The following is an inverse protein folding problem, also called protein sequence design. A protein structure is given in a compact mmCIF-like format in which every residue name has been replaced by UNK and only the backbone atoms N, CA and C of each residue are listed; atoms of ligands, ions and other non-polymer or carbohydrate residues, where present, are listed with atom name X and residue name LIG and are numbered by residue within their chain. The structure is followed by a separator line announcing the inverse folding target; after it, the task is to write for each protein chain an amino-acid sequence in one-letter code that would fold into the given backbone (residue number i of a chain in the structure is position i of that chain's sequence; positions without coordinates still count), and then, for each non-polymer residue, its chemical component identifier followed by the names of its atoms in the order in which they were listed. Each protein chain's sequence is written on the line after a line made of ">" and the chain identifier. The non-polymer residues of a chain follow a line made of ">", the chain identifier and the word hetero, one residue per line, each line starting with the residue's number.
data_IF_293361328745
#
_entry.id   IF_293361328745
#
_cell.length_a   1.000
_cell.length_b   1.000
_cell.length_c   1.000
_cell.angle_alpha   90.00
_cell.angle_beta   90.00
_cell.angle_gamma   90.00
#
_symmetry.space_group_name_H-M   'P 1'
#
loop_
_entity.id
_entity.type
_entity.pdbx_description
1 polymer ?
#
# COMPACT_ATOMS: atom_id res chain seq x y z
N UNK A 1 -10.75 -27.28 26.06
CA UNK A 1 -10.62 -27.56 24.75
C UNK A 1 -11.44 -26.56 24.31
N UNK A 2 -10.81 -25.67 23.35
CA UNK A 2 -11.06 -24.55 22.64
C UNK A 2 -11.76 -24.74 21.59
N UNK A 3 -13.22 -24.25 21.37
CA UNK A 3 -14.26 -24.83 20.66
C UNK A 3 -13.97 -24.31 19.04
N UNK A 4 -13.37 -25.48 18.04
CA UNK A 4 -12.87 -25.12 17.02
C UNK A 4 -13.80 -24.57 15.90
N UNK A 5 -15.02 -24.27 16.44
CA UNK A 5 -15.84 -22.66 15.90
C UNK A 5 -15.25 -21.46 15.84
N UNK A 6 -14.84 -21.20 17.53
CA UNK A 6 -13.99 -19.80 18.03
C UNK A 6 -12.60 -19.65 17.28
N UNK A 7 -11.74 -20.92 16.75
CA UNK A 7 -10.82 -20.98 16.35
C UNK A 7 -10.73 -20.32 14.88
N UNK A 8 -11.51 -21.15 14.23
CA UNK A 8 -11.68 -20.85 12.94
C UNK A 8 -12.44 -18.92 13.04
N UNK A 9 -13.30 -18.81 13.28
CA UNK A 9 -13.74 -17.03 13.11
C UNK A 9 -12.89 -16.22 13.66
N UNK A 10 -11.43 -17.01 14.91
CA UNK A 10 -10.40 -15.92 15.02
C UNK A 10 -9.59 -16.15 13.79
N UNK A 11 -9.69 -17.11 13.30
CA UNK A 11 -8.89 -17.36 12.02
C UNK A 11 -8.93 -16.01 10.98
N UNK A 12 -10.35 -16.15 10.94
CA UNK A 12 -11.13 -15.43 9.65
C UNK A 12 -10.99 -13.69 9.64
N UNK A 13 -11.18 -13.65 11.26
CA UNK A 13 -10.99 -12.05 11.73
C UNK A 13 -9.18 -11.62 10.85
N UNK A 14 -7.87 -12.60 11.39
CA UNK A 14 -6.58 -12.09 11.32
C UNK A 14 -6.12 -11.61 10.23
N UNK A 15 -7.03 -13.01 9.01
CA UNK A 15 -7.03 -12.71 8.08
C UNK A 15 -7.40 -11.44 7.11
N UNK A 16 -8.96 -11.36 7.88
CA UNK A 16 -9.80 -10.01 7.21
C UNK A 16 -8.82 -8.45 7.37
N UNK A 17 -8.16 -8.25 8.86
CA UNK A 17 -7.14 -7.64 9.09
C UNK A 17 -5.96 -7.32 8.30
N UNK A 18 -5.48 -8.30 8.25
CA UNK A 18 -4.24 -8.15 7.64
C UNK A 18 -4.56 -8.37 5.80
N UNK A 19 -5.62 -8.38 5.16
CA UNK A 19 -5.75 -8.14 3.65
C UNK A 19 -6.14 -6.30 3.85
N UNK A 20 -6.87 -6.24 4.70
CA UNK A 20 -6.73 -4.52 4.97
C UNK A 20 -5.50 -4.03 4.91
N UNK A 21 -4.57 -4.67 5.79
CA UNK A 21 -3.14 -3.61 6.00
C UNK A 21 -2.74 -3.73 4.64
N UNK A 22 -2.74 -4.79 3.62
CA UNK A 22 -2.14 -4.99 2.13
C UNK A 22 -2.65 -3.78 1.67
N UNK A 23 -4.20 -3.54 1.37
CA UNK A 23 -4.74 -2.67 1.36
C UNK A 23 -4.14 -0.98 1.21
N UNK A 24 -4.08 -0.67 2.58
CA UNK A 24 -3.32 0.41 2.82
C UNK A 24 -1.99 0.48 2.44
N UNK A 25 -1.25 -0.51 2.49
CA UNK A 25 0.16 -1.01 2.07
C UNK A 25 0.47 -0.49 0.53
N UNK A 26 -0.64 -0.83 -0.31
CA UNK A 26 -0.85 -0.59 -1.85
C UNK A 26 -0.86 0.61 -2.07
N UNK A 27 -1.33 1.16 -1.11
CA UNK A 27 -1.59 3.23 -1.24
C UNK A 27 0.15 3.68 -1.31
N UNK A 28 0.39 4.24 -2.24
CA UNK A 28 2.04 4.68 -3.01
C UNK A 28 2.61 3.66 -3.54
N UNK A 29 3.76 4.38 -3.62
CA UNK A 29 5.02 3.49 -3.96
C UNK A 29 5.45 2.54 -2.51
N UNK A 30 5.27 1.57 -2.72
CA UNK A 30 5.44 0.42 -1.75
C UNK A 30 7.12 0.06 -0.86
N UNK A 31 7.29 0.53 0.51
CA UNK A 31 8.67 0.62 0.74
C UNK A 31 9.35 -1.24 1.68
N UNK A 32 8.36 -1.45 1.65
CA UNK A 32 8.06 -2.88 2.47
C UNK A 32 6.59 -3.69 2.84
N UNK A 33 6.88 -4.84 2.83
CA UNK A 33 5.86 -5.45 3.13
C UNK A 33 5.33 -5.63 4.01
N UNK A 34 3.89 -6.42 4.32
CA UNK A 34 3.44 -6.40 5.34
C UNK A 34 3.85 -7.55 6.64
N UNK A 35 4.34 -8.48 5.43
CA UNK A 35 5.21 -9.86 6.06
C UNK A 35 6.47 -8.82 6.43
N UNK A 36 7.24 -8.14 6.50
CA UNK A 36 7.79 -7.31 6.31
C UNK A 36 9.16 -8.04 5.83
N UNK A 37 9.04 -8.68 5.02
CA UNK A 37 10.15 -8.85 3.46
C UNK A 37 10.31 -7.77 2.64
N UNK A 38 11.14 -7.55 2.11
CA UNK A 38 11.62 -6.57 1.20
C UNK A 38 11.20 -6.89 -0.08
N UNK A 39 10.99 -5.41 -0.90
CA UNK A 39 10.14 -5.06 -2.05
C UNK A 39 11.36 -5.82 -3.24
N UNK A 40 10.66 -6.27 -3.91
CA UNK A 40 11.59 -6.41 -5.57
C UNK A 40 10.52 -6.03 -6.51
N UNK A 41 11.05 -5.74 -7.79
CA UNK A 41 10.58 -5.50 -9.05
C UNK A 41 10.62 -6.84 -9.57
N UNK A 42 9.41 -6.60 -10.45
CA UNK A 42 9.10 -7.70 -11.25
C UNK A 42 8.22 -6.80 -12.58
N UNK A 43 8.40 -7.72 -13.51
CA UNK A 43 7.84 -8.01 -15.07
C UNK A 43 7.08 -8.94 -15.04
N UNK A 44 5.92 -8.86 -15.57
CA UNK A 44 4.87 -9.50 -15.98
C UNK A 44 5.37 -10.13 -18.02
N UNK A 45 4.54 -11.17 -18.43
CA UNK A 45 4.98 -11.79 -19.77
C UNK A 45 4.41 -10.11 -20.31
N UNK A 46 3.39 -9.86 -20.21
CA UNK A 46 2.87 -8.59 -20.94
C UNK A 46 3.72 -7.23 -21.17
N UNK A 47 4.99 -7.16 -19.87
CA UNK A 47 5.84 -6.34 -20.02
C UNK A 47 5.25 -5.66 -19.03
N UNK A 48 4.17 -5.80 -18.07
CA UNK A 48 3.83 -4.40 -17.24
C UNK A 48 4.98 -5.11 -15.84
N UNK A 49 5.47 -3.66 -15.08
CA UNK A 49 6.26 -4.16 -13.89
C UNK A 49 5.30 -3.59 -13.02
N UNK A 50 5.75 -4.63 -11.53
CA UNK A 50 5.34 -4.54 -10.11
C UNK A 50 6.07 -4.38 -9.24
N UNK A 51 6.17 -3.91 -8.27
CA UNK A 51 6.26 -3.90 -7.15
C UNK A 51 5.88 -5.24 -6.03
N UNK A 52 6.77 -5.97 -5.96
CA UNK A 52 6.33 -7.54 -5.63
C UNK A 52 7.11 -7.75 -4.27
N UNK A 53 6.52 -8.55 -3.30
CA UNK A 53 7.48 -8.78 -2.11
C UNK A 53 8.50 -10.00 -2.94
N UNK A 54 9.33 -9.87 -2.14
CA UNK A 54 10.50 -10.82 -2.31
C UNK A 54 9.70 -12.59 -2.05
N UNK A 55 9.43 -12.06 -0.74
CA UNK A 55 8.45 -13.79 -0.32
C UNK A 55 7.46 -13.79 -0.71
N UNK A 56 6.90 -13.22 -2.46
CA UNK A 56 5.29 -13.45 -2.17
C UNK A 56 4.88 -14.85 -2.56
N UNK A 57 4.07 -15.08 -2.11
CA UNK A 57 3.13 -16.28 -2.46
C UNK A 57 1.73 -15.46 -2.91
N UNK A 58 1.18 -16.44 -3.83
CA UNK A 58 -0.04 -15.44 -4.50
C UNK A 58 -1.90 -15.99 -3.43
N UNK A 59 -1.31 -15.57 -2.24
CA UNK A 59 -2.40 -16.02 -1.18
C UNK A 59 -3.17 -15.07 -0.52
N UNK A 60 -2.85 -13.12 -1.48
CA UNK A 60 -3.22 -12.68 -1.42
C UNK A 60 -2.90 -11.69 0.27
N UNK A 61 -2.16 -12.06 0.80
CA UNK A 61 -0.98 -11.58 2.35
C UNK A 61 0.14 -11.26 1.83
N UNK A 62 0.54 -11.05 0.81
CA UNK A 62 1.73 -9.82 0.17
C UNK A 62 1.50 -9.18 -0.96
N UNK A 63 2.33 -8.05 -1.06
CA UNK A 63 2.15 -7.07 -1.85
C UNK A 63 2.61 -7.44 -3.52
N UNK A 64 1.42 -7.14 -3.84
CA UNK A 64 2.18 -7.40 -5.64
C UNK A 64 1.13 -5.83 -6.32
N UNK A 65 2.21 -4.83 -6.25
CA UNK A 65 1.19 -3.59 -6.59
C UNK A 65 1.80 -2.97 -8.17
N UNK A 66 1.24 -2.22 -9.10
CA UNK A 66 1.29 -2.47 -10.09
C UNK A 66 2.19 -0.77 -9.93
N UNK A 67 3.55 -0.59 -10.84
CA UNK A 67 4.64 0.23 -10.35
C UNK A 67 3.71 1.37 -11.28
N UNK A 68 3.18 1.63 -11.89
CA UNK A 68 2.37 2.55 -12.71
C UNK A 68 1.36 3.27 -11.50
N UNK A 69 0.33 2.58 -10.92
CA UNK A 69 -0.87 2.87 -10.17
C UNK A 69 -0.18 3.26 -8.66
N UNK A 70 0.96 3.02 -8.35
CA UNK A 70 1.82 2.99 -7.06
C UNK A 70 2.36 4.68 -7.41
N UNK A 71 2.58 5.08 -8.73
CA UNK A 71 3.89 6.81 -9.34
C UNK A 71 2.48 7.47 -9.12
N UNK A 72 0.69 6.98 -9.99
CA UNK A 72 -0.04 7.44 -10.46
C UNK A 72 -0.53 8.12 -8.71
N UNK A 73 -0.65 7.56 -7.87
CA UNK A 73 -1.36 7.59 -6.16
C UNK A 73 0.07 9.15 -5.65
N UNK A 74 0.81 8.30 -5.67
CA UNK A 74 1.87 9.32 -5.37
C UNK A 74 1.67 10.99 -6.04
N UNK A 75 1.82 10.49 -7.13
CA UNK A 75 1.81 12.32 -7.86
C UNK A 75 0.06 12.88 -7.65
N UNK A 76 -1.03 12.49 -7.29
CA UNK A 76 -1.69 13.36 -7.08
C UNK A 76 -1.98 13.48 -5.35
N UNK A 77 -1.22 12.86 -5.02
CA UNK A 77 -1.20 13.71 -3.54
C UNK A 77 -0.08 14.71 -3.28
N UNK A 78 1.29 14.38 -4.23
CA UNK A 78 2.12 16.02 -3.93
C UNK A 78 1.30 16.49 -4.21
N UNK A 79 0.64 16.39 -5.46
CA UNK A 79 -0.49 17.65 -6.25
C UNK A 79 -1.11 18.18 -5.38
N UNK A 80 -1.79 17.64 -4.39
CA UNK A 80 -2.32 18.14 -3.57
C UNK A 80 -1.77 19.08 -2.47
N UNK A 81 -0.27 18.32 -1.83
CA UNK A 81 0.43 19.11 -1.07
C UNK A 81 1.11 20.38 -1.14
N UNK A 82 1.56 20.42 -2.86
CA UNK A 82 1.58 21.79 -3.41
C UNK A 82 0.65 22.21 -3.38
N UNK A 83 -0.71 22.35 -4.24
CA UNK A 83 -1.97 23.29 -3.67
C UNK A 83 -1.86 23.58 -2.60
N UNK A 84 -2.04 22.56 -1.14
CA UNK A 84 -2.10 23.54 -0.23
C UNK A 84 -0.76 24.03 0.88
N UNK A 85 0.72 23.88 0.49
CA UNK A 85 1.83 24.76 0.50
C UNK A 85 1.30 26.11 -0.13
N UNK A 86 1.09 26.08 -1.80
CA UNK A 86 0.49 27.52 -2.28
C UNK A 86 -0.15 28.51 -1.88
N UNK A 87 -1.38 27.46 -1.06
CA UNK A 87 -2.51 28.37 -0.07
C UNK A 87 -1.72 29.03 1.10
N UNK A 88 -0.89 28.39 1.62
CA UNK A 88 -0.26 28.53 2.98
C UNK A 88 0.36 29.90 2.50
N UNK A 89 1.94 29.69 1.81
CA UNK A 89 2.30 31.23 1.31
C UNK A 89 1.15 32.24 0.52
N UNK A 90 0.33 32.14 0.11
CA UNK A 90 -0.30 33.28 0.12
C UNK A 90 -0.53 34.26 1.05
N UNK A 91 -1.14 32.77 2.25
CA UNK A 91 -1.88 33.39 3.32
C UNK A 91 -0.81 34.51 4.29
N UNK A 92 0.11 33.86 4.07
CA UNK A 92 0.99 34.82 5.03
C UNK A 92 2.10 36.03 4.41
N UNK A 93 1.98 35.83 3.17
CA UNK A 93 2.13 37.10 2.46
C UNK A 93 1.28 38.65 2.27
N UNK A 94 0.01 37.84 2.84
CA UNK A 94 -1.58 38.96 2.72
C UNK A 94 -1.82 39.21 4.73
N UNK A 95 -0.20 38.76 5.39
CA UNK A 95 -0.54 38.99 6.56
C UNK A 95 0.47 40.20 6.90
N UNK A 96 1.32 40.19 6.30
CA UNK A 96 2.40 41.25 5.85
C UNK A 96 2.17 42.78 5.67
#
# INVERSE_FOLDING_TARGET
>A
MTDPYYADMKQHRRDADWRECILYAHHKIPKKCTCGGPIRLGTDEQGMSYYVCKEFEDDGFHIRHRCFNAIEEELEELKEEVVDQTKSQMKMEDEI
#
